data_IF_696918106249
#
_entry.id   IF_696918106249
#
_cell.length_a   1.000
_cell.length_b   1.000
_cell.length_c   1.000
_cell.angle_alpha   90.00
_cell.angle_beta   90.00
_cell.angle_gamma   90.00
#
_symmetry.space_group_name_H-M   'P 1'
#
loop_
_entity.id
_entity.type
_entity.pdbx_description
1 polymer ?
#
# COMPACT_ATOMS: atom_id res chain seq x y z
N UNK A 1 8.54 8.48 8.58
CA UNK A 1 7.40 8.25 7.40
C UNK A 1 8.11 8.58 6.08
N UNK A 2 7.55 7.26 5.55
CA UNK A 2 8.06 6.74 3.92
C UNK A 2 7.68 7.83 3.42
N UNK A 3 8.70 8.48 2.17
CA UNK A 3 8.55 9.34 1.11
C UNK A 3 7.74 7.98 0.01
N UNK A 4 6.11 8.76 0.15
CA UNK A 4 4.94 8.00 -0.90
C UNK A 4 5.71 8.15 -1.86
N UNK A 5 6.09 7.07 -2.85
CA UNK A 5 6.07 7.00 -4.13
C UNK A 5 5.21 7.44 -4.92
N UNK A 6 5.61 8.12 -5.98
CA UNK A 6 4.12 8.76 -6.77
C UNK A 6 3.24 7.71 -7.27
N UNK A 7 1.93 7.66 -7.09
CA UNK A 7 1.15 6.95 -7.64
C UNK A 7 1.00 7.20 -8.91
N UNK A 8 1.44 8.10 -9.71
CA UNK A 8 0.88 8.24 -11.08
C UNK A 8 1.03 6.84 -12.27
N UNK A 9 2.01 6.37 -12.21
CA UNK A 9 2.03 5.19 -12.95
C UNK A 9 1.24 4.79 -12.72
N UNK A 10 1.12 3.79 -11.41
CA UNK A 10 -0.31 2.88 -11.08
C UNK A 10 -1.66 3.39 -10.97
N UNK A 11 -1.77 4.65 -11.27
CA UNK A 11 -2.95 5.31 -11.12
C UNK A 11 -3.01 4.84 -12.91
N UNK A 12 -2.15 5.56 -13.64
CA UNK A 12 -2.30 5.09 -15.16
C UNK A 12 -2.90 4.12 -15.68
N UNK A 13 -2.25 3.32 -15.07
CA UNK A 13 -2.03 1.64 -15.67
C UNK A 13 -3.99 0.85 -15.20
N UNK A 14 -4.12 1.69 -13.82
CA UNK A 14 -5.64 1.27 -13.43
C UNK A 14 -6.22 1.65 -14.35
N UNK A 15 -6.64 3.34 -14.17
CA UNK A 15 -7.57 3.64 -15.76
C UNK A 15 -7.07 2.91 -17.14
N UNK A 16 -6.44 2.38 -17.49
CA UNK A 16 -6.23 1.15 -18.51
C UNK A 16 -6.66 -0.13 -18.29
N UNK A 17 -6.87 -0.62 -17.04
CA UNK A 17 -6.98 -2.07 -17.01
C UNK A 17 -8.47 -2.52 -16.01
N UNK A 18 -8.64 -1.28 -15.57
CA UNK A 18 -9.75 -1.51 -14.32
C UNK A 18 -9.44 -1.74 -13.00
N UNK A 19 -8.37 -2.31 -12.86
CA UNK A 19 -7.42 -2.66 -11.49
C UNK A 19 -7.44 -1.21 -10.80
N UNK A 20 -7.56 -1.81 -9.21
CA UNK A 20 -7.55 -1.17 -8.23
C UNK A 20 -6.30 -0.75 -7.53
N UNK A 21 -5.90 0.58 -7.11
CA UNK A 21 -4.58 0.78 -6.78
C UNK A 21 -4.64 0.59 -5.41
N UNK A 22 -3.30 0.10 -4.48
CA UNK A 22 -3.34 -0.10 -3.13
C UNK A 22 -2.18 0.39 -2.69
N UNK A 23 -1.90 1.10 -1.76
CA UNK A 23 -0.76 1.44 -0.75
C UNK A 23 -0.41 0.93 0.43
N UNK A 24 0.61 0.10 0.41
CA UNK A 24 1.18 -0.04 1.60
C UNK A 24 2.33 0.62 2.44
N UNK A 25 2.88 0.52 3.62
CA UNK A 25 4.07 0.69 3.78
C UNK A 25 5.09 -0.41 3.53
N UNK A 26 6.19 -0.12 2.98
CA UNK A 26 7.11 -1.38 2.32
C UNK A 26 8.41 -1.16 3.86
N UNK A 27 8.73 -0.70 4.86
CA UNK A 27 9.30 -0.95 5.87
C UNK A 27 8.59 -0.57 7.09
N UNK A 28 9.39 -1.38 8.55
CA UNK A 28 8.77 -0.93 9.05
C UNK A 28 9.08 0.48 10.20
N UNK A 29 8.15 1.14 10.53
CA UNK A 29 8.27 2.79 10.81
C UNK A 29 7.91 3.94 9.27
N UNK A 30 7.71 2.81 8.32
CA UNK A 30 7.23 3.66 7.21
C UNK A 30 5.99 4.36 7.17
N UNK A 31 4.95 3.88 7.91
CA UNK A 31 3.86 4.36 8.15
C UNK A 31 3.43 4.14 10.10
N UNK A 32 2.88 5.24 10.37
CA UNK A 32 2.70 5.20 11.95
C UNK A 32 2.39 4.28 12.86
N UNK A 33 2.00 3.51 12.19
CA UNK A 33 0.84 2.07 12.42
C UNK A 33 1.45 0.69 12.32
N UNK A 34 2.81 1.20 11.43
CA UNK A 34 3.63 -0.13 11.13
C UNK A 34 4.58 -0.43 12.31
N UNK A 35 4.31 -0.65 13.21
CA UNK A 35 5.43 -0.90 14.12
C UNK A 35 6.70 -2.28 14.24
N UNK A 36 5.94 -3.19 13.82
CA UNK A 36 6.83 -4.14 13.71
C UNK A 36 6.52 -5.07 12.23
N UNK A 37 7.05 -5.86 12.09
CA UNK A 37 6.69 -6.84 10.79
C UNK A 37 5.79 -7.77 10.63
N UNK A 38 5.04 -8.29 11.93
CA UNK A 38 3.50 -8.64 12.08
C UNK A 38 2.34 -7.85 11.63
N UNK A 39 2.65 -6.53 12.55
CA UNK A 39 1.69 -5.24 12.06
C UNK A 39 2.00 -4.77 10.81
N UNK A 40 3.07 -4.62 10.56
CA UNK A 40 3.15 -4.29 8.66
C UNK A 40 2.40 -5.00 7.81
N UNK A 41 2.18 -6.58 8.33
CA UNK A 41 1.88 -7.58 7.23
C UNK A 41 0.99 -7.54 7.27
N UNK A 42 0.15 -7.55 8.70
CA UNK A 42 -1.42 -7.15 8.74
C UNK A 42 -1.96 -6.27 8.51
N UNK A 43 -1.10 -5.02 8.19
CA UNK A 43 -1.79 -3.88 7.38
C UNK A 43 -1.85 -4.21 5.66
N UNK A 44 -0.47 -4.57 5.42
CA UNK A 44 -0.83 -5.04 3.78
C UNK A 44 -1.65 -6.18 3.22
N UNK A 45 -2.18 -7.21 4.22
CA UNK A 45 -2.98 -8.19 3.64
C UNK A 45 -4.47 -7.44 4.28
N UNK A 46 -4.84 -6.61 5.36
CA UNK A 46 -6.23 -5.92 5.22
C UNK A 46 -6.38 -4.94 4.12
N UNK A 47 -5.23 -4.13 3.93
CA UNK A 47 -5.21 -3.37 2.83
C UNK A 47 -5.56 -4.14 1.41
N UNK A 48 -5.21 -4.77 0.94
CA UNK A 48 -5.17 -6.01 0.06
C UNK A 48 -6.80 -6.21 0.03
N UNK A 49 -7.31 -6.96 0.92
CA UNK A 49 -8.63 -7.81 1.22
C UNK A 49 -9.91 -6.86 0.72
N UNK A 50 -9.34 -5.85 1.95
CA UNK A 50 -10.20 -4.44 1.73
C UNK A 50 -11.07 -3.88 0.06
N UNK A 51 -9.78 -4.52 -0.63
CA UNK A 51 -9.44 -3.92 -1.90
C UNK A 51 -9.92 -4.81 -3.20
N UNK A 52 -10.62 -5.87 -2.50
CA UNK A 52 -11.15 -7.37 -3.22
C UNK A 52 -12.77 -6.64 -3.45
#
# INVERSE_FOLDING_TARGET
LEPAYSRKAADLVAKRTGAKVVVCPISVGGRKDAEDYLTMIDLIVNSVSKAM
#
